data_IF_157136830635
#
_entry.id   IF_157136830635
#
_cell.length_a   1.000
_cell.length_b   1.000
_cell.length_c   1.000
_cell.angle_alpha   90.00
_cell.angle_beta   90.00
_cell.angle_gamma   90.00
#
_symmetry.space_group_name_H-M   'P 1'
#
loop_
_entity.id
_entity.type
_entity.pdbx_description
1 polymer ?
#
# COMPACT_ATOMS: atom_id res chain seq x y z
N UNK A 1 -28.05 -27.70 34.24
CA UNK A 1 -27.78 -27.91 32.79
C UNK A 1 -27.63 -26.49 32.04
N UNK A 2 -25.81 -26.46 31.78
CA UNK A 2 -25.39 -25.36 31.14
C UNK A 2 -25.80 -25.13 29.77
N UNK A 3 -26.94 -24.20 29.10
CA UNK A 3 -27.23 -23.82 27.78
C UNK A 3 -26.02 -23.38 27.34
N UNK A 4 -24.53 -23.68 26.74
CA UNK A 4 -23.93 -23.10 25.95
C UNK A 4 -24.51 -22.35 24.67
N UNK A 5 -24.50 -20.75 24.55
CA UNK A 5 -25.07 -20.30 23.62
C UNK A 5 -23.29 -20.26 22.75
N UNK A 6 -23.76 -21.25 21.67
CA UNK A 6 -22.91 -21.08 20.60
C UNK A 6 -23.45 -19.18 19.42
N UNK A 7 -22.49 -18.53 19.56
CA UNK A 7 -22.34 -17.56 18.45
C UNK A 7 -21.90 -17.67 17.22
N UNK A 8 -23.00 -18.62 16.16
CA UNK A 8 -21.88 -18.42 15.20
C UNK A 8 -22.31 -16.51 14.50
N UNK A 9 -21.13 -16.53 14.44
CA UNK A 9 -21.18 -14.96 13.85
C UNK A 9 -20.89 -15.75 12.31
N UNK A 10 -22.18 -15.15 11.67
CA UNK A 10 -22.51 -15.24 10.24
C UNK A 10 -21.14 -14.20 9.93
N UNK A 11 -19.61 -14.54 8.94
CA UNK A 11 -18.87 -14.13 8.67
C UNK A 11 -19.54 -14.11 7.48
N UNK A 12 -19.66 -12.75 7.01
CA UNK A 12 -20.51 -12.14 5.47
C UNK A 12 -18.76 -12.68 4.19
N UNK A 13 -18.71 -13.46 3.67
CA UNK A 13 -18.02 -13.88 2.74
C UNK A 13 -18.04 -12.64 2.20
N UNK A 14 -17.33 -11.58 2.41
CA UNK A 14 -16.33 -10.84 1.69
C UNK A 14 -15.90 -11.80 0.16
N UNK A 15 -16.40 -11.71 -0.44
CA UNK A 15 -15.74 -12.18 -1.99
C UNK A 15 -14.38 -11.21 -2.25
N UNK A 16 -13.10 -11.62 -1.90
CA UNK A 16 -12.06 -11.09 -1.73
C UNK A 16 -11.89 -11.13 -2.97
N UNK A 17 -11.95 -10.29 -4.42
CA UNK A 17 -11.89 -10.43 -5.27
C UNK A 17 -10.20 -10.39 -5.66
N UNK A 18 -9.33 -11.54 -5.06
CA UNK A 18 -8.46 -11.97 -5.64
C UNK A 18 -7.72 -11.72 -6.77
N UNK A 19 -6.62 -11.16 -7.05
CA UNK A 19 -6.13 -11.11 -7.90
C UNK A 19 -4.57 -12.03 -8.44
N UNK A 20 -4.13 -12.07 -9.31
CA UNK A 20 -2.80 -12.34 -9.99
C UNK A 20 -2.11 -11.61 -10.82
N UNK A 21 -0.82 -11.22 -10.41
CA UNK A 21 -0.18 -10.41 -11.81
C UNK A 21 0.48 -10.94 -13.28
N UNK A 22 0.17 -12.36 -12.99
CA UNK A 22 0.69 -12.81 -13.91
C UNK A 22 0.24 -14.66 -14.39
N UNK A 23 -0.10 -14.69 -15.72
CA UNK A 23 -0.84 -16.04 -15.79
C UNK A 23 0.49 -16.78 -15.57
N UNK A 24 -0.55 -18.17 -15.75
CA UNK A 24 0.89 -19.57 -15.31
C UNK A 24 1.09 -19.55 -16.62
N UNK A 25 2.64 -19.63 -16.81
CA UNK A 25 3.22 -20.38 -18.38
C UNK A 25 3.28 -19.52 -19.34
N UNK A 26 3.29 -18.26 -18.86
CA UNK A 26 3.32 -16.95 -19.96
C UNK A 26 4.91 -16.75 -20.53
N UNK A 27 5.63 -16.67 -19.22
CA UNK A 27 7.08 -16.55 -19.47
C UNK A 27 7.62 -18.08 -19.31
N UNK A 28 8.58 -18.44 -20.04
CA UNK A 28 8.92 -19.61 -20.53
C UNK A 28 10.61 -19.90 -20.57
N UNK A 29 10.90 -18.72 -19.82
CA UNK A 29 12.41 -18.42 -19.60
C UNK A 29 12.52 -18.35 -17.90
N UNK A 30 11.44 -18.82 -16.95
CA UNK A 30 11.76 -19.30 -15.60
C UNK A 30 11.64 -20.40 -15.65
N UNK A 31 11.74 -20.95 -13.69
CA UNK A 31 11.70 -22.01 -13.62
C UNK A 31 10.25 -22.39 -13.27
N UNK A 32 9.94 -23.53 -13.06
CA UNK A 32 8.43 -24.14 -12.86
C UNK A 32 8.27 -23.25 -10.93
N UNK A 33 9.26 -23.24 -10.29
CA UNK A 33 9.19 -22.57 -9.06
C UNK A 33 8.30 -21.47 -9.27
N UNK A 34 9.46 -20.05 -10.09
CA UNK A 34 9.38 -19.11 -10.06
C UNK A 34 7.93 -18.87 -10.98
N UNK A 35 7.27 -19.41 -12.07
CA UNK A 35 5.96 -19.73 -12.42
C UNK A 35 5.17 -19.89 -11.72
N UNK A 36 5.17 -20.72 -10.56
CA UNK A 36 3.94 -20.72 -9.83
C UNK A 36 3.91 -19.50 -9.11
N UNK A 37 5.25 -19.16 -8.24
CA UNK A 37 5.30 -18.11 -7.37
C UNK A 37 4.65 -16.85 -8.15
N UNK A 38 4.65 -16.37 -9.30
CA UNK A 38 4.78 -15.01 -10.53
C UNK A 38 2.92 -15.06 -10.13
N UNK A 39 2.50 -16.45 -11.02
CA UNK A 39 0.85 -16.50 -11.30
C UNK A 39 0.21 -16.99 -9.43
N UNK A 40 0.74 -16.47 -8.60
CA UNK A 40 -0.04 -16.84 -7.09
C UNK A 40 -0.72 -15.91 -7.27
N UNK A 41 -2.30 -16.47 -6.57
CA UNK A 41 -3.12 -15.34 -6.26
C UNK A 41 -2.94 -13.90 -4.91
N UNK A 42 -3.02 -13.26 -5.47
CA UNK A 42 -2.57 -11.82 -4.39
C UNK A 42 -4.64 -11.58 -3.53
N UNK A 43 -4.54 -11.78 -2.15
CA UNK A 43 -5.89 -12.33 -1.27
C UNK A 43 -6.15 -10.84 -1.18
N UNK A 44 -6.40 -9.72 -2.27
CA UNK A 44 -6.39 -8.01 -1.68
C UNK A 44 -7.79 -7.76 -2.58
N UNK A 45 -8.04 -6.78 -2.17
CA UNK A 45 -9.75 -6.09 -2.78
C UNK A 45 -8.76 -5.73 -4.50
N UNK A 46 -9.28 -6.07 -5.74
CA UNK A 46 -8.53 -5.23 -6.70
C UNK A 46 -8.38 -4.35 -6.86
N UNK A 47 -8.99 -3.49 -6.56
CA UNK A 47 -8.42 -2.06 -6.51
C UNK A 47 -7.04 -1.87 -5.91
N UNK A 48 -6.25 -2.39 -5.07
CA UNK A 48 -4.94 -2.17 -5.35
C UNK A 48 -3.87 -2.39 -5.95
N UNK A 49 -4.42 -3.55 -7.36
CA UNK A 49 -4.15 -3.67 -8.09
C UNK A 49 -3.74 -1.82 -9.23
N UNK A 50 -4.64 -1.33 -9.00
CA UNK A 50 -4.03 0.21 -9.06
C UNK A 50 -2.80 0.83 -8.68
N UNK A 51 -1.93 0.23 -7.56
CA UNK A 51 -1.02 0.63 -7.24
C UNK A 51 0.14 0.38 -8.77
N UNK A 52 0.26 -0.38 -9.21
CA UNK A 52 1.19 -1.09 -10.17
C UNK A 52 1.90 -0.09 -10.70
N UNK A 53 1.35 1.21 -11.12
CA UNK A 53 1.84 2.28 -12.22
C UNK A 53 2.51 3.17 -10.82
N UNK A 54 3.38 2.75 -9.48
CA UNK A 54 4.08 3.15 -8.92
C UNK A 54 3.31 4.81 -8.52
N UNK A 55 4.25 5.80 -7.96
CA UNK A 55 4.02 7.36 -7.77
C UNK A 55 3.03 7.45 -6.65
N UNK A 56 2.37 8.89 -6.59
CA UNK A 56 2.24 9.11 -5.19
C UNK A 56 0.47 8.72 -5.06
N UNK A 57 0.59 7.53 -4.13
CA UNK A 57 -0.89 7.31 -3.82
C UNK A 57 -1.52 7.73 -2.75
N UNK A 58 -2.71 8.64 -3.21
CA UNK A 58 -3.57 9.54 -2.69
C UNK A 58 -4.33 8.66 -1.78
N UNK A 59 -5.74 9.22 -1.32
CA UNK A 59 -7.10 8.40 -1.15
C UNK A 59 -8.02 7.86 -1.77
N UNK A 60 -8.53 6.83 -1.38
CA UNK A 60 -9.09 6.15 -2.23
C UNK A 60 -10.38 6.65 -2.27
N UNK A 61 -11.32 6.52 -3.21
CA UNK A 61 -13.17 7.04 -3.52
C UNK A 61 -13.51 6.75 -1.99
N UNK A 62 -13.74 6.37 -1.01
CA UNK A 62 -14.47 6.68 -0.45
C UNK A 62 -13.83 5.43 0.75
N UNK A 63 -14.07 5.97 2.57
CA UNK A 63 -13.15 4.69 3.55
C UNK A 63 -14.11 3.44 3.27
N UNK A 64 -14.96 3.39 2.83
CA UNK A 64 -15.41 1.91 2.74
C UNK A 64 -14.49 0.88 2.12
N UNK A 65 -14.66 1.95 0.65
CA UNK A 65 -13.59 1.06 -0.18
C UNK A 65 -12.17 0.97 0.57
N UNK A 66 -11.12 2.15 1.15
CA UNK A 66 -9.89 1.94 1.79
C UNK A 66 -10.05 1.13 3.15
N UNK A 67 -11.28 0.66 3.76
CA UNK A 67 -11.47 -0.35 4.41
C UNK A 67 -11.44 -1.81 3.77
N UNK A 68 -11.92 -1.92 2.89
CA UNK A 68 -12.05 -3.46 1.75
C UNK A 68 -10.15 -3.37 1.49
N UNK A 69 -9.59 -2.27 1.04
CA UNK A 69 -8.35 -2.95 0.41
C UNK A 69 -7.38 -2.82 1.63
N UNK A 70 -7.48 -1.96 3.02
CA UNK A 70 -6.38 -2.12 4.01
C UNK A 70 -6.61 -2.79 5.11
N UNK A 71 -6.69 -4.18 4.73
CA UNK A 71 -6.94 -5.52 5.03
C UNK A 71 -5.62 -6.10 5.82
N UNK A 72 -5.56 -7.07 6.62
CA UNK A 72 -4.18 -7.49 7.07
C UNK A 72 -4.01 -8.58 6.33
N UNK A 73 -5.42 -9.09 5.82
CA UNK A 73 -4.98 -10.38 4.49
C UNK A 73 -4.51 -9.33 3.22
N UNK A 74 -4.58 -8.42 2.81
CA UNK A 74 -3.98 -8.33 1.67
C UNK A 74 -2.36 -7.82 1.87
N UNK A 75 -1.89 -7.06 3.08
CA UNK A 75 -0.68 -7.10 3.43
C UNK A 75 -0.02 -8.25 3.78
N UNK A 76 -0.36 -8.90 4.41
CA UNK A 76 0.36 -11.00 4.32
C UNK A 76 0.10 -11.12 3.05
N UNK A 77 -0.77 -11.06 2.09
CA UNK A 77 -0.71 -11.61 0.92
C UNK A 77 0.32 -10.89 -0.21
N UNK A 78 0.43 -9.86 -0.13
CA UNK A 78 1.16 -9.37 -0.91
C UNK A 78 2.81 -9.04 -0.32
N UNK A 79 2.45 -9.65 1.06
CA UNK A 79 4.41 -9.68 1.56
C UNK A 79 4.72 -10.91 0.77
N UNK A 80 3.80 -12.02 1.23
CA UNK A 80 4.32 -13.35 1.05
C UNK A 80 4.10 -13.50 -0.42
N UNK A 81 3.39 -12.92 -1.42
CA UNK A 81 3.66 -12.92 -2.70
C UNK A 81 5.09 -12.30 -3.28
N UNK A 82 5.36 -11.59 -3.13
CA UNK A 82 7.19 -10.45 -2.99
C UNK A 82 7.87 -11.71 -2.30
N UNK A 83 7.92 -12.08 -1.16
CA UNK A 83 9.04 -13.21 -0.51
C UNK A 83 9.20 -14.09 -1.53
N UNK A 84 8.03 -15.00 -2.19
CA UNK A 84 7.83 -16.48 -2.83
C UNK A 84 8.97 -15.67 -4.50
N UNK A 85 8.28 -14.67 -5.20
CA UNK A 85 8.95 -14.51 -6.11
C UNK A 85 10.12 -14.41 -6.07
N UNK A 86 10.56 -13.40 -4.93
CA UNK A 86 12.44 -13.20 -4.66
C UNK A 86 12.91 -13.96 -4.18
N UNK A 87 12.65 -15.34 -4.06
CA UNK A 87 13.07 -16.68 -3.61
C UNK A 87 13.25 -17.47 -4.81
N UNK A 88 11.99 -17.70 -5.45
CA UNK A 88 12.00 -18.90 -6.24
C UNK A 88 12.48 -18.06 -7.84
N UNK A 89 12.55 -16.74 -8.00
CA UNK A 89 13.45 -16.37 -8.76
C UNK A 89 14.19 -15.87 -8.96
N UNK A 90 15.36 -16.06 -10.28
CA UNK A 90 16.76 -15.67 -10.62
C UNK A 90 16.72 -14.30 -10.57
N UNK A 91 15.86 -13.81 -11.00
CA UNK A 91 15.90 -12.30 -12.23
C UNK A 91 14.61 -11.74 -10.59
N UNK A 92 15.72 -10.89 -10.09
CA UNK A 92 14.72 -9.90 -8.74
C UNK A 92 13.55 -9.03 -9.86
N UNK A 93 13.73 -8.58 -11.27
CA UNK A 93 12.54 -7.37 -11.40
C UNK A 93 11.22 -8.45 -11.65
N UNK A 94 11.10 -9.71 -11.64
CA UNK A 94 9.66 -10.49 -11.33
C UNK A 94 9.20 -9.75 -10.32
N UNK A 95 9.52 -9.65 -9.19
CA UNK A 95 9.12 -9.20 -7.73
C UNK A 95 8.36 -7.34 -8.20
N UNK A 96 9.00 -6.99 -8.66
CA UNK A 96 8.91 -5.36 -9.30
C UNK A 96 7.63 -4.80 -8.88
N UNK A 97 6.46 -5.46 -9.95
CA UNK A 97 5.39 -5.33 -10.07
C UNK A 97 4.37 -5.03 -8.42
N UNK A 98 4.65 -6.57 -7.74
CA UNK A 98 4.44 -7.12 -6.40
C UNK A 98 5.07 -5.76 -4.82
N UNK A 99 6.43 -5.43 -5.28
CA UNK A 99 6.91 -4.29 -4.64
C UNK A 99 6.26 -2.81 -4.64
N UNK A 100 5.84 -2.51 -5.99
CA UNK A 100 4.79 -1.29 -6.02
C UNK A 100 3.69 -1.49 -5.35
N UNK A 101 3.19 -2.57 -5.31
CA UNK A 101 1.43 -2.48 -5.16
C UNK A 101 1.56 -2.85 -3.47
N UNK A 102 2.78 -3.22 -3.13
CA UNK A 102 2.80 -2.89 -1.66
C UNK A 102 3.22 -1.53 -0.95
N UNK A 103 4.34 -1.04 -1.86
CA UNK A 103 4.49 0.12 -1.42
C UNK A 103 3.67 1.27 -1.34
N UNK A 104 2.49 1.26 -2.71
CA UNK A 104 1.26 1.79 -2.36
C UNK A 104 0.40 1.36 -1.47
N UNK A 105 0.08 -0.01 -1.00
CA UNK A 105 -0.78 -0.38 0.16
C UNK A 105 -0.14 0.33 1.28
N UNK A 106 0.75 0.20 1.57
CA UNK A 106 1.62 0.73 2.89
C UNK A 106 1.24 1.93 2.91
N UNK A 107 1.41 2.76 1.93
CA UNK A 107 1.54 4.18 1.66
C UNK A 107 -0.27 5.28 1.99
N UNK A 108 -1.16 3.87 1.56
CA UNK A 108 -2.04 4.33 1.54
C UNK A 108 -3.22 4.27 2.64
N UNK A 109 -3.07 2.62 3.16
CA UNK A 109 -3.13 2.26 4.45
C UNK A 109 -2.36 2.73 5.94
N UNK A 110 -1.53 3.42 5.62
CA UNK A 110 -1.07 4.59 6.94
C UNK A 110 -2.43 4.82 8.17
N UNK A 111 -2.34 4.93 8.66
CA UNK A 111 -3.25 5.36 10.08
C UNK A 111 -2.57 6.61 10.79
N UNK A 112 -3.34 7.54 11.27
CA UNK A 112 -2.60 8.21 12.36
C UNK A 112 -3.18 7.42 13.40
N UNK A 113 -2.02 7.05 14.53
CA UNK A 113 -2.16 6.69 15.55
C UNK A 113 -3.41 6.56 16.69
N UNK A 114 -3.08 8.55 17.00
CA UNK A 114 -4.21 8.58 17.33
C UNK A 114 -5.58 9.08 17.46
N UNK A 115 -6.24 9.43 16.15
CA UNK A 115 -7.22 9.27 16.13
C UNK A 115 -7.74 8.70 14.82
N UNK A 116 -7.34 7.61 14.24
CA UNK A 116 -7.69 6.56 13.65
C UNK A 116 -8.02 6.54 12.19
N UNK A 117 -7.72 7.56 11.98
CA UNK A 117 -8.25 8.28 10.36
C UNK A 117 -7.14 7.56 9.70
N UNK A 118 -7.17 7.18 8.20
CA UNK A 118 -6.30 7.38 7.45
C UNK A 118 -5.84 8.74 7.08
N UNK A 119 -3.83 8.43 6.86
CA UNK A 119 -3.30 10.05 7.11
C UNK A 119 -3.27 10.42 5.65
N UNK A 120 -3.77 9.70 4.72
CA UNK A 120 -4.44 10.18 3.18
C UNK A 120 -5.21 11.48 3.44
N UNK A 121 -6.44 10.62 3.85
CA UNK A 121 -7.62 11.65 4.47
C UNK A 121 -7.46 12.90 5.36
N UNK A 122 -6.44 12.36 6.09
CA UNK A 122 -6.05 13.87 7.06
C UNK A 122 -4.97 14.86 5.90
N UNK A 123 -4.30 14.32 5.29
CA UNK A 123 -3.36 15.29 4.80
C UNK A 123 -4.33 15.74 3.53
N UNK A 124 -5.64 15.32 3.02
CA UNK A 124 -6.46 16.20 2.11
C UNK A 124 -7.33 17.09 2.74
N UNK A 125 -7.28 16.85 4.36
CA UNK A 125 -8.11 18.08 5.06
C UNK A 125 -7.03 19.39 5.35
N UNK A 126 -5.73 19.58 4.44
CA UNK A 126 -4.55 20.24 4.35
C UNK A 126 -5.11 21.39 3.98
N UNK A 127 -4.27 22.73 4.43
CA UNK A 127 -4.61 24.19 3.62
C UNK A 127 -4.57 23.64 2.57
N UNK A 128 -5.29 23.87 1.40
CA UNK A 128 -4.35 24.57 -0.27
C UNK A 128 -3.58 25.31 -0.29
N UNK A 129 -2.09 25.30 0.02
CA UNK A 129 -1.23 26.01 -0.04
C UNK A 129 -0.82 26.38 -1.47
N UNK A 130 -0.22 27.80 -2.42
CA UNK A 130 0.09 28.11 -3.79
C UNK A 130 1.06 27.40 -3.68
N UNK A 131 2.19 27.08 -4.94
CA UNK A 131 3.29 26.40 -5.30
C UNK A 131 4.49 26.98 -4.69
N UNK A 132 4.27 28.30 -4.42
CA UNK A 132 5.45 29.28 -3.29
C UNK A 132 5.24 29.03 -1.97
N UNK A 133 4.16 28.69 -1.42
CA UNK A 133 3.95 29.11 -0.06
C UNK A 133 3.94 27.94 0.54
N UNK A 134 4.56 27.55 1.91
CA UNK A 134 4.36 26.75 2.71
C UNK A 134 3.22 26.36 3.50
N UNK A 135 2.89 24.84 3.57
CA UNK A 135 2.04 24.83 4.66
C UNK A 135 2.40 25.18 6.14
N UNK A 136 0.92 25.42 6.62
CA UNK A 136 1.24 25.64 8.15
C UNK A 136 1.89 24.54 8.99
N UNK A 137 2.96 25.25 9.94
CA UNK A 137 3.53 24.77 10.40
C UNK A 137 3.13 23.35 11.30
N UNK A 138 2.56 22.86 11.94
CA UNK A 138 1.61 22.40 12.31
C UNK A 138 1.08 21.05 11.49
N UNK A 139 0.60 21.46 9.86
CA UNK A 139 0.34 20.36 9.15
C UNK A 139 1.43 19.97 8.37
N UNK A 140 2.81 20.43 8.33
CA UNK A 140 4.14 20.54 7.81
C UNK A 140 4.17 19.31 8.49
N UNK A 141 4.41 19.56 9.94
CA UNK A 141 4.90 18.86 11.27
C UNK A 141 4.63 17.42 11.23
N UNK A 142 3.04 17.43 10.93
CA UNK A 142 1.86 16.52 10.87
C UNK A 142 2.22 15.39 11.09
N UNK A 143 2.38 13.82 11.86
CA UNK A 143 3.18 12.85 12.07
C UNK A 143 2.52 12.08 10.11
N UNK A 144 0.99 12.30 10.15
CA UNK A 144 0.99 11.83 8.86
C UNK A 144 2.04 12.23 7.86
N UNK A 145 1.53 13.26 7.78
CA UNK A 145 2.45 13.85 6.63
C UNK A 145 4.08 13.70 6.60
N UNK A 146 4.79 14.01 7.73
CA UNK A 146 6.15 13.30 7.79
C UNK A 146 6.47 11.88 7.59
N UNK A 147 5.66 10.88 8.13
CA UNK A 147 5.72 9.59 7.59
C UNK A 147 5.81 9.22 6.40
N UNK A 148 4.50 9.64 5.24
CA UNK A 148 4.05 9.73 3.66
C UNK A 148 5.49 9.96 3.40
N UNK A 149 5.81 11.24 3.46
CA UNK A 149 7.54 11.79 2.96
C UNK A 149 8.72 11.12 3.30
N UNK A 150 9.20 10.19 4.58
CA UNK A 150 10.13 9.69 4.56
C UNK A 150 9.32 8.12 4.16
N UNK A 151 8.32 7.62 3.96
CA UNK A 151 8.10 6.73 2.87
C UNK A 151 8.82 6.80 1.13
N UNK A 152 9.15 7.79 1.02
CA UNK A 152 9.33 8.49 -0.13
C UNK A 152 10.74 8.47 -0.55
N UNK A 153 11.61 8.39 0.73
CA UNK A 153 12.88 8.92 0.82
C UNK A 153 13.48 7.55 -0.28
N UNK A 154 14.60 7.63 -0.72
CA UNK A 154 14.56 7.12 -1.94
C UNK A 154 14.50 5.21 -2.55
N UNK A 155 13.03 4.93 -2.61
CA UNK A 155 13.24 3.76 -3.60
C UNK A 155 13.22 4.80 -4.92
N UNK A 156 13.90 3.73 -6.07
CA UNK A 156 14.04 4.22 -7.46
C UNK A 156 13.17 4.47 -8.45
N UNK A 157 11.71 3.81 -7.81
CA UNK A 157 10.08 3.95 -8.40
C UNK A 157 9.53 5.11 -7.49
N UNK A 158 9.85 6.18 -6.62
CA UNK A 158 9.28 7.24 -5.98
C UNK A 158 9.65 8.37 -7.43
N UNK A 159 8.18 8.86 -7.71
CA UNK A 159 8.14 9.79 -8.38
C UNK A 159 8.47 11.33 -6.94
N UNK A 160 8.86 12.36 -7.86
CA UNK A 160 9.09 13.11 -7.31
C UNK A 160 10.04 13.35 -6.11
N UNK A 161 11.34 12.12 -6.00
CA UNK A 161 12.40 12.07 -4.84
C UNK A 161 12.20 13.54 -4.23
N UNK A 162 12.81 14.87 -5.07
CA UNK A 162 13.29 15.78 -5.18
C UNK A 162 12.60 16.71 -4.29
N UNK A 163 11.18 16.80 -4.64
CA UNK A 163 10.21 17.54 -3.63
C UNK A 163 10.27 16.98 -2.27
N UNK A 164 10.04 15.51 -1.93
CA UNK A 164 9.72 14.99 -1.16
C UNK A 164 11.22 15.30 0.14
N UNK A 165 12.18 15.39 -0.56
CA UNK A 165 13.33 15.44 0.28
C UNK A 165 13.13 17.16 0.65
N UNK A 166 12.77 18.20 -0.01
CA UNK A 166 12.75 19.50 -0.20
C UNK A 166 11.70 19.82 0.89
N UNK A 167 10.48 19.37 1.23
CA UNK A 167 9.95 19.32 2.39
C UNK A 167 10.57 18.50 3.06
N UNK A 168 11.08 17.47 3.09
CA UNK A 168 11.68 16.94 4.74
C UNK A 168 12.33 17.95 5.36
N UNK A 169 13.72 18.18 4.65
CA UNK A 169 14.43 19.95 5.03
C UNK A 169 13.54 20.64 5.55
N UNK A 170 12.37 21.15 5.09
CA UNK A 170 11.73 22.14 5.45
C UNK A 170 11.31 21.76 6.88
N UNK A 171 10.60 20.50 7.23
CA UNK A 171 10.13 20.00 8.29
C UNK A 171 11.26 19.70 9.58
N UNK A 172 12.53 19.39 8.79
CA UNK A 172 13.96 19.44 9.83
C UNK A 172 14.25 21.24 10.24
N UNK A 173 13.87 22.07 9.61
CA UNK A 173 14.12 23.60 9.54
C UNK A 173 13.32 24.03 10.86
N UNK A 174 12.22 24.13 11.19
CA UNK A 174 11.43 24.38 12.67
C UNK A 174 11.19 23.73 12.96
#
# INVERSE_FOLDING_TARGET
MIASKLFVTLGLPLCINAFSLYDAGTDKDVTKACDKAMSADINCNKKAFSFINGGWYGSLDSGALTDAVCTNTCSQSLQDWVTSVSEDCEDKDKAQYGLRIWTGWNATCLKDTKTGRYCNDIIEDFTDVGEEEELPHDELCHPCYVKRLKMYKPSPHALNIKWHEEQLELVHKK
#
